data_IF_297465548522
#
_entry.id   IF_297465548522
#
_cell.length_a   1.000
_cell.length_b   1.000
_cell.length_c   1.000
_cell.angle_alpha   90.00
_cell.angle_beta   90.00
_cell.angle_gamma   90.00
#
_symmetry.space_group_name_H-M   'P 1'
#
loop_
_entity.id
_entity.type
_entity.pdbx_description
1 polymer ?
#
# COMPACT_ATOMS: atom_id res chain seq x y z
N UNK A 1 -29.36 -7.61 15.34
CA UNK A 1 -29.32 -8.36 14.43
C UNK A 1 -29.30 -9.82 14.49
N UNK A 2 -27.97 -10.42 15.69
CA UNK A 2 -27.60 -11.40 15.57
C UNK A 2 -28.53 -12.48 16.10
N UNK A 3 -29.68 -12.48 16.23
CA UNK A 3 -30.93 -13.84 16.37
C UNK A 3 -31.55 -13.88 14.78
N UNK A 4 -31.93 -13.07 14.05
CA UNK A 4 -31.99 -13.22 12.49
C UNK A 4 -31.23 -13.57 11.85
N UNK A 5 -29.98 -13.31 12.16
CA UNK A 5 -28.81 -13.97 11.17
C UNK A 5 -28.66 -15.15 11.74
N UNK A 6 -28.87 -15.82 12.75
CA UNK A 6 -28.77 -17.23 13.55
C UNK A 6 -28.56 -18.08 12.34
N UNK A 7 -29.64 -18.61 11.46
CA UNK A 7 -29.77 -19.37 10.74
C UNK A 7 -28.84 -19.50 9.48
N UNK A 8 -28.13 -18.47 9.34
CA UNK A 8 -27.37 -18.32 7.90
C UNK A 8 -25.90 -18.27 8.89
N UNK A 9 -25.51 -17.83 10.23
CA UNK A 9 -24.28 -17.91 10.60
C UNK A 9 -24.06 -19.03 11.18
N UNK A 10 -24.78 -20.11 11.32
CA UNK A 10 -24.56 -21.05 12.32
C UNK A 10 -24.35 -22.27 10.55
N UNK A 11 -24.97 -21.94 9.88
CA UNK A 11 -24.84 -23.04 8.53
C UNK A 11 -22.80 -22.47 7.76
N UNK A 12 -22.61 -21.56 8.08
CA UNK A 12 -21.28 -20.92 7.69
C UNK A 12 -20.46 -21.55 8.60
N UNK A 13 -20.84 -21.48 10.26
CA UNK A 13 -19.64 -22.04 11.06
C UNK A 13 -19.54 -23.63 11.07
N UNK A 14 -20.42 -24.31 10.29
CA UNK A 14 -20.61 -25.44 10.67
C UNK A 14 -19.76 -26.18 9.87
N UNK A 15 -19.18 -25.40 8.40
CA UNK A 15 -18.78 -25.91 7.19
C UNK A 15 -17.21 -26.35 7.87
N UNK A 16 -16.67 -27.31 7.71
CA UNK A 16 -15.03 -27.49 8.03
C UNK A 16 -13.93 -26.44 7.57
N UNK A 17 -14.46 -25.94 6.43
CA UNK A 17 -13.10 -24.77 5.76
C UNK A 17 -13.51 -23.55 6.60
N UNK A 18 -14.65 -23.18 6.94
CA UNK A 18 -14.87 -21.84 7.33
C UNK A 18 -13.59 -21.75 9.44
N UNK A 19 -13.31 -20.87 8.72
CA UNK A 19 -12.17 -20.42 10.27
C UNK A 19 -12.66 -19.45 11.30
N UNK A 20 -13.77 -18.79 10.62
CA UNK A 20 -14.20 -16.92 11.57
C UNK A 20 -15.75 -16.63 11.13
N UNK A 21 -16.28 -16.28 11.98
CA UNK A 21 -17.65 -15.98 11.88
C UNK A 21 -17.87 -14.72 12.34
N UNK A 22 -18.00 -13.33 12.15
CA UNK A 22 -18.11 -11.93 12.85
C UNK A 22 -19.05 -11.14 12.49
N UNK A 23 -19.71 -10.51 13.24
CA UNK A 23 -20.82 -9.73 13.41
C UNK A 23 -20.55 -8.80 13.20
N UNK A 24 -20.70 -7.31 12.23
CA UNK A 24 -20.73 -5.75 12.61
C UNK A 24 -21.70 -5.39 12.47
N UNK A 25 -22.53 -4.49 13.30
CA UNK A 25 -23.69 -3.87 13.44
C UNK A 25 -23.02 -2.33 12.97
N UNK A 26 -24.36 -1.72 12.30
CA UNK A 26 -24.13 -0.09 12.40
C UNK A 26 -23.92 0.64 13.53
N UNK A 27 -23.37 0.89 13.69
CA UNK A 27 -23.18 1.95 15.06
C UNK A 27 -23.77 3.14 15.40
N UNK A 28 -24.16 3.95 13.66
CA UNK A 28 -24.76 5.29 13.63
C UNK A 28 -25.28 5.13 12.44
N UNK A 29 -26.16 6.62 11.57
CA UNK A 29 -27.16 6.50 10.81
C UNK A 29 -25.63 7.12 9.58
N UNK A 30 -24.70 7.62 9.99
CA UNK A 30 -23.55 8.32 9.31
C UNK A 30 -22.49 7.26 9.11
N UNK A 31 -22.47 6.28 9.85
CA UNK A 31 -21.54 5.47 9.37
C UNK A 31 -21.58 4.31 8.11
N UNK A 32 -20.37 4.40 7.52
CA UNK A 32 -20.26 3.67 5.97
C UNK A 32 -19.41 2.25 6.87
N UNK A 33 -19.42 2.40 8.10
CA UNK A 33 -18.83 0.89 8.22
C UNK A 33 -19.31 -0.28 7.50
N UNK A 34 -20.27 -0.06 7.51
CA UNK A 34 -21.30 -1.75 6.98
C UNK A 34 -22.10 -1.34 5.55
N UNK A 35 -21.56 -0.17 4.63
CA UNK A 35 -21.76 -0.08 3.34
C UNK A 35 -23.51 0.66 3.71
N UNK A 36 -23.79 0.76 4.61
CA UNK A 36 -25.26 1.16 5.23
C UNK A 36 -25.95 0.64 5.27
N UNK A 37 -25.66 -0.52 5.42
CA UNK A 37 -26.30 -2.22 5.64
C UNK A 37 -26.84 -2.06 7.56
N UNK A 38 -27.97 -2.38 7.62
CA UNK A 38 -27.98 -2.89 9.56
C UNK A 38 -26.85 -3.26 10.15
N UNK A 39 -26.39 -4.78 9.41
CA UNK A 39 -25.44 -5.35 9.90
C UNK A 39 -24.41 -5.68 8.59
N UNK A 40 -23.39 -6.41 8.66
CA UNK A 40 -22.92 -7.05 7.60
C UNK A 40 -21.91 -8.03 8.70
N UNK A 41 -22.11 -9.59 8.11
CA UNK A 41 -21.28 -10.70 8.70
C UNK A 41 -19.80 -11.15 7.63
N UNK A 42 -19.07 -11.24 8.14
CA UNK A 42 -17.77 -11.35 7.69
C UNK A 42 -17.77 -13.18 8.00
N UNK A 43 -17.37 -13.64 6.97
CA UNK A 43 -16.85 -14.95 7.08
C UNK A 43 -15.76 -15.25 6.43
N UNK A 44 -14.62 -15.84 7.38
CA UNK A 44 -12.83 -15.97 6.52
C UNK A 44 -13.37 -17.57 6.48
N UNK A 45 -12.99 -18.39 5.37
CA UNK A 45 -12.65 -19.22 4.91
C UNK A 45 -11.13 -19.85 4.57
N UNK A 46 -10.31 -21.34 4.75
CA UNK A 46 -9.45 -21.28 4.57
C UNK A 46 -8.96 -21.20 2.90
N UNK A 47 -10.15 -21.93 1.84
CA UNK A 47 -9.97 -21.92 0.46
C UNK A 47 -11.35 -21.85 0.16
N UNK A 48 -11.23 -20.76 -1.24
CA UNK A 48 -12.56 -20.41 -1.65
C UNK A 48 -12.23 -20.81 -3.34
N UNK A 49 -13.66 -21.23 -4.06
CA UNK A 49 -12.62 -20.98 -5.75
C UNK A 49 -13.05 -19.51 -5.75
N UNK A 50 -13.78 -18.63 -5.20
CA UNK A 50 -13.68 -16.94 -5.30
C UNK A 50 -12.94 -16.76 -4.73
N UNK A 51 -11.99 -15.63 -4.35
CA UNK A 51 -11.23 -14.94 -3.19
C UNK A 51 -12.54 -14.24 -2.37
N UNK A 52 -13.42 -13.66 -3.14
CA UNK A 52 -14.34 -12.71 -2.33
C UNK A 52 -15.37 -13.36 -2.85
N UNK A 53 -16.47 -13.47 -1.99
CA UNK A 53 -17.81 -13.12 -2.25
C UNK A 53 -18.90 -13.05 -1.52
N UNK A 54 -19.79 -12.15 -1.85
CA UNK A 54 -20.98 -11.41 -1.09
C UNK A 54 -22.11 -11.71 -1.68
N UNK A 55 -23.21 -11.58 -0.66
CA UNK A 55 -24.23 -12.03 -0.84
C UNK A 55 -25.13 -10.59 -0.21
N UNK A 56 -25.91 -10.30 -0.10
CA UNK A 56 -26.98 -9.19 0.59
C UNK A 56 -28.47 -9.84 0.35
N UNK A 57 -28.96 -9.11 1.93
CA UNK A 57 -30.73 -9.82 2.78
C UNK A 57 -31.25 -8.44 3.23
N UNK A 58 -31.89 -8.65 2.86
CA UNK A 58 -33.34 -7.91 3.19
C UNK A 58 -34.30 -9.03 4.05
N UNK A 59 -34.62 -8.41 5.14
CA UNK A 59 -36.08 -8.66 5.82
C UNK A 59 -36.75 -7.74 6.69
N UNK A 60 -37.83 -7.83 7.04
CA UNK A 60 -38.67 -6.69 7.79
C UNK A 60 -38.40 -5.58 7.79
N UNK A 61 -37.68 -4.92 6.28
CA UNK A 61 -37.27 -3.36 6.34
C UNK A 61 -35.88 -3.06 6.82
N UNK A 62 -34.94 -4.48 7.32
CA UNK A 62 -33.88 -4.35 7.89
C UNK A 62 -32.82 -5.05 6.36
N UNK A 63 -31.41 -5.00 6.83
CA UNK A 63 -30.87 -5.15 5.55
C UNK A 63 -29.29 -5.54 6.33
N UNK A 64 -29.08 -6.50 5.72
CA UNK A 64 -27.52 -7.43 5.99
C UNK A 64 -26.88 -7.63 4.52
N UNK A 65 -25.47 -7.73 4.64
CA UNK A 65 -24.53 -8.24 4.00
C UNK A 65 -23.33 -9.11 4.27
N UNK A 66 -23.95 -10.47 3.62
CA UNK A 66 -22.61 -11.21 4.03
C UNK A 66 -21.59 -11.38 3.16
N UNK A 67 -20.21 -11.11 3.49
CA UNK A 67 -18.71 -11.85 2.77
C UNK A 67 -18.37 -12.68 3.54
N UNK A 68 -17.77 -13.33 2.44
CA UNK A 68 -16.67 -14.57 2.27
C UNK A 68 -15.54 -14.42 2.06
N UNK A 69 -14.41 -14.38 2.48
CA UNK A 69 -12.84 -14.22 2.21
C UNK A 69 -12.13 -15.47 2.77
N UNK A 70 -11.14 -15.53 1.71
CA UNK A 70 -10.16 -16.59 1.39
C UNK A 70 -9.49 -16.07 2.73
N UNK A 71 -8.84 -17.05 3.26
CA UNK A 71 -7.20 -16.14 4.15
C UNK A 71 -6.50 -15.42 3.25
N UNK A 72 -6.08 -15.91 2.04
CA UNK A 72 -5.01 -15.56 1.06
C UNK A 72 -5.53 -14.21 0.84
N UNK A 73 -6.93 -13.84 0.04
CA UNK A 73 -6.99 -12.63 -0.07
C UNK A 73 -7.10 -11.81 0.66
N UNK A 74 -7.61 -12.08 2.21
CA UNK A 74 -7.63 -11.60 3.52
C UNK A 74 -5.89 -11.08 3.70
N UNK A 75 -4.90 -12.08 3.54
CA UNK A 75 -3.41 -11.65 4.02
C UNK A 75 -2.95 -10.78 3.14
N UNK A 76 -3.68 -10.87 1.97
CA UNK A 76 -3.14 -9.29 0.66
C UNK A 76 -3.28 -8.54 1.16
N UNK A 77 -4.64 -8.21 1.51
CA UNK A 77 -5.61 -6.70 1.91
C UNK A 77 -4.72 -6.36 3.05
N UNK A 78 -3.89 -7.13 3.54
CA UNK A 78 -3.47 -6.52 5.11
C UNK A 78 -2.01 -6.00 4.37
N UNK A 79 -1.48 -7.16 4.04
CA UNK A 79 -0.03 -6.56 2.73
C UNK A 79 -0.01 -5.11 2.26
N UNK A 80 -1.15 -5.19 1.06
CA UNK A 80 -1.29 -4.20 0.92
C UNK A 80 -1.90 -3.00 1.25
N UNK A 81 -2.95 -3.18 2.27
CA UNK A 81 -3.58 -2.36 2.86
C UNK A 81 -4.85 -1.82 2.27
N UNK A 82 -5.51 -2.13 1.25
CA UNK A 82 -5.96 -2.38 0.09
C UNK A 82 -7.61 -2.38 0.63
N UNK A 83 -7.80 -2.89 1.78
CA UNK A 83 -9.09 -3.32 2.08
C UNK A 83 -9.63 -2.59 3.71
N UNK A 84 -9.27 -1.56 4.14
CA UNK A 84 -9.53 -1.16 5.45
C UNK A 84 -10.28 -1.34 6.51
N UNK A 85 -11.88 -1.16 5.44
CA UNK A 85 -13.17 -1.98 6.04
C UNK A 85 -13.45 -3.44 6.69
N UNK A 86 -12.54 -4.24 6.06
CA UNK A 86 -12.41 -5.50 6.59
C UNK A 86 -11.50 -5.44 7.65
N UNK A 87 -10.17 -4.61 7.77
CA UNK A 87 -9.77 -4.19 9.04
C UNK A 87 -10.23 -3.61 10.03
N UNK A 88 -10.99 -3.41 9.48
CA UNK A 88 -11.56 -2.27 10.92
C UNK A 88 -13.24 -3.51 11.53
N UNK A 89 -13.71 -4.46 10.35
CA UNK A 89 -14.50 -5.56 11.00
C UNK A 89 -13.57 -6.35 11.44
N UNK A 90 -12.38 -6.98 11.80
CA UNK A 90 -11.80 -7.47 12.17
C UNK A 90 -11.51 -7.39 13.99
N UNK A 91 -10.87 -5.49 13.73
CA UNK A 91 -10.54 -5.37 14.86
C UNK A 91 -12.07 -5.26 15.83
N UNK A 92 -12.83 -4.59 15.87
CA UNK A 92 -14.00 -3.92 16.06
C UNK A 92 -15.16 -5.02 16.07
N UNK A 93 -15.49 -5.92 15.85
CA UNK A 93 -16.51 -6.60 15.25
C UNK A 93 -16.98 -7.87 16.33
N UNK A 94 -17.67 -8.33 16.54
CA UNK A 94 -18.28 -9.45 17.56
C UNK A 94 -18.15 -10.63 16.39
N UNK A 95 -16.91 -11.47 17.35
CA UNK A 95 -16.99 -12.39 16.79
C UNK A 95 -17.75 -13.73 17.44
N UNK A 96 -18.19 -14.15 16.46
CA UNK A 96 -19.80 -15.53 16.36
C UNK A 96 -18.36 -16.95 16.56
N UNK A 97 -18.21 -16.64 15.71
CA UNK A 97 -17.23 -18.61 15.63
C UNK A 97 -16.20 -17.90 15.52
N UNK A 98 -15.08 -18.86 16.07
CA UNK A 98 -13.02 -19.10 15.59
C UNK A 98 -12.80 -19.83 15.94
N UNK A 99 -12.11 -20.92 14.32
CA UNK A 99 -11.77 -21.55 14.62
C UNK A 99 -10.07 -22.04 15.60
N UNK A 100 -9.51 -22.41 16.76
CA UNK A 100 -8.59 -22.65 17.01
C UNK A 100 -7.78 -20.81 17.24
N UNK A 101 -8.57 -20.27 17.55
CA UNK A 101 -8.37 -18.66 17.69
C UNK A 101 -7.79 -17.96 16.61
N UNK A 102 -8.16 -18.19 15.43
CA UNK A 102 -7.76 -17.64 14.26
C UNK A 102 -7.77 -16.41 14.46
N UNK A 103 -9.05 -15.01 14.95
CA UNK A 103 -9.23 -13.91 14.69
C UNK A 103 -8.34 -13.27 16.09
N UNK A 104 -7.71 -14.06 17.25
CA UNK A 104 -6.73 -13.65 18.07
C UNK A 104 -5.65 -13.55 17.56
N UNK A 105 -5.27 -14.28 17.04
CA UNK A 105 -3.80 -14.12 16.19
C UNK A 105 -4.16 -13.23 15.36
N UNK A 106 -4.79 -13.08 14.51
CA UNK A 106 -4.66 -12.40 13.40
C UNK A 106 -5.03 -10.69 13.77
N UNK A 107 -5.34 -10.61 15.33
CA UNK A 107 -5.27 -9.21 15.75
C UNK A 107 -4.21 -8.96 16.59
N UNK A 108 -3.25 -9.84 16.56
CA UNK A 108 -2.31 -9.97 17.65
C UNK A 108 -1.37 -9.95 16.47
N UNK A 109 -1.22 -9.93 15.23
CA UNK A 109 -0.28 -9.88 13.92
C UNK A 109 -0.55 -8.31 13.24
N UNK A 110 -2.07 -8.06 13.62
CA UNK A 110 -2.41 -6.30 13.16
C UNK A 110 -1.47 -5.79 13.78
N UNK A 111 -1.40 -5.88 15.55
CA UNK A 111 -0.80 -5.28 16.17
C UNK A 111 0.79 -5.12 16.05
N UNK A 112 1.33 -6.08 15.36
CA UNK A 112 2.82 -6.31 14.82
C UNK A 112 3.03 -5.74 13.65
N UNK A 113 3.86 -4.81 13.22
CA UNK A 113 4.22 -4.58 11.83
C UNK A 113 5.76 -5.12 11.42
N UNK A 114 5.60 -6.78 11.00
CA UNK A 114 7.08 -7.09 10.75
C UNK A 114 7.80 -6.02 9.77
N UNK A 115 9.40 -6.56 9.88
CA UNK A 115 10.01 -5.69 8.96
C UNK A 115 9.67 -6.55 7.78
N UNK A 116 9.90 -7.49 7.51
CA UNK A 116 9.53 -8.07 5.90
C UNK A 116 8.75 -6.89 5.11
N UNK A 117 7.83 -6.95 5.54
CA UNK A 117 6.50 -6.59 5.27
C UNK A 117 6.59 -4.79 5.18
N UNK A 118 7.24 -4.32 5.94
CA UNK A 118 7.86 -2.86 6.13
C UNK A 118 8.20 -2.36 4.76
N UNK A 119 9.56 -3.35 4.78
CA UNK A 119 10.43 -3.14 3.16
C UNK A 119 9.30 -3.18 1.98
N UNK A 120 8.95 -4.10 2.03
CA UNK A 120 7.59 -4.24 0.88
C UNK A 120 6.71 -3.19 0.33
N UNK A 121 6.40 -2.85 1.78
CA UNK A 121 5.03 -1.33 1.74
C UNK A 121 5.50 -0.35 2.04
N UNK A 122 6.85 0.42 2.09
CA UNK A 122 8.09 1.25 1.54
C UNK A 122 8.29 1.30 0.24
N UNK A 123 8.61 0.31 -0.49
CA UNK A 123 8.92 0.18 -1.49
C UNK A 123 7.14 0.30 -2.69
N UNK A 124 6.43 0.20 -2.13
CA UNK A 124 5.24 0.24 -2.80
C UNK A 124 4.80 1.93 -2.74
N UNK A 125 5.30 2.76 -1.59
CA UNK A 125 4.24 4.10 -1.72
C UNK A 125 5.78 4.67 -2.19
N UNK A 126 6.74 4.41 -2.24
CA UNK A 126 7.81 4.82 -2.91
C UNK A 126 7.84 5.00 -4.42
N UNK A 127 7.55 3.85 -5.09
CA UNK A 127 7.18 3.90 -6.13
C UNK A 127 6.06 4.74 -6.97
N UNK A 128 5.11 4.81 -6.03
CA UNK A 128 3.74 6.00 -6.36
C UNK A 128 4.76 6.80 -5.71
N UNK A 129 5.87 7.22 -4.83
CA UNK A 129 5.92 8.58 -4.68
C UNK A 129 6.89 9.42 -5.87
N UNK A 130 7.73 8.52 -6.30
CA UNK A 130 8.09 9.08 -7.48
C UNK A 130 7.33 8.99 -8.70
N UNK A 131 6.41 8.48 -9.00
CA UNK A 131 5.85 8.56 -10.25
C UNK A 131 4.80 9.86 -10.12
N UNK A 132 4.31 10.43 -8.48
CA UNK A 132 3.62 11.39 -8.39
C UNK A 132 4.42 12.67 -8.43
N UNK A 133 5.82 12.20 -8.17
CA UNK A 133 6.76 13.65 -8.64
C UNK A 133 7.32 13.95 -9.50
N UNK A 134 7.39 12.78 -11.04
CA UNK A 134 7.68 13.07 -11.66
C UNK A 134 7.32 13.57 -12.91
N UNK A 135 5.28 12.85 -12.64
CA UNK A 135 4.69 13.70 -13.27
C UNK A 135 4.32 14.72 -12.90
N UNK A 136 3.90 15.39 -11.36
CA UNK A 136 3.87 16.84 -10.64
C UNK A 136 4.67 18.07 -11.77
N UNK A 137 6.25 17.59 -11.86
CA UNK A 137 7.33 18.14 -12.07
C UNK A 137 7.35 18.10 -13.67
N UNK A 138 6.44 17.42 -14.15
CA UNK A 138 6.56 18.02 -16.23
C UNK A 138 4.85 19.08 -16.13
N UNK A 139 4.10 18.48 -15.26
CA UNK A 139 3.13 19.59 -15.48
C UNK A 139 3.26 20.54 -15.05
N UNK A 140 4.38 20.90 -13.89
CA UNK A 140 4.89 22.49 -13.16
C UNK A 140 5.67 23.11 -14.39
N UNK A 141 6.61 22.11 -14.89
CA UNK A 141 7.53 22.94 -16.46
C UNK A 141 6.50 23.50 -17.52
N UNK A 142 5.86 22.35 -17.77
CA UNK A 142 4.69 23.13 -19.12
C UNK A 142 3.54 23.93 -18.09
N UNK A 143 3.64 24.95 -17.20
CA UNK A 143 2.51 25.93 -16.84
C UNK A 143 1.21 25.34 -16.36
N UNK A 144 1.21 23.45 -16.36
CA UNK A 144 -0.43 23.23 -15.60
C UNK A 144 0.20 22.94 -14.11
N UNK A 145 -0.12 24.32 -13.83
CA UNK A 145 -0.46 24.47 -11.85
C UNK A 145 -1.04 23.71 -10.96
N UNK A 146 -2.51 23.48 -11.88
CA UNK A 146 -3.24 23.17 -10.96
C UNK A 146 -3.49 21.14 -10.96
N UNK A 147 -2.50 20.56 -12.28
CA UNK A 147 -2.13 19.40 -12.31
C UNK A 147 -1.27 18.63 -11.26
N UNK A 148 -0.44 19.79 -11.60
CA UNK A 148 1.02 19.92 -10.73
C UNK A 148 0.77 20.05 -9.45
N UNK A 149 0.22 20.46 -8.59
CA UNK A 149 -0.38 21.05 -7.19
C UNK A 149 -0.86 19.16 -6.90
N UNK A 150 -2.08 18.68 -7.85
CA UNK A 150 -2.94 17.86 -7.39
C UNK A 150 -1.63 16.30 -7.36
N UNK A 151 -0.49 16.27 -7.91
CA UNK A 151 0.62 15.41 -7.93
C UNK A 151 1.35 15.33 -6.81
N UNK A 152 1.66 17.00 -6.72
CA UNK A 152 2.91 17.10 -6.06
C UNK A 152 1.82 16.65 -4.49
N UNK A 153 0.83 17.24 -3.96
CA UNK A 153 -0.50 16.58 -2.95
C UNK A 153 0.06 14.87 -2.64
N UNK A 154 -0.88 14.45 -3.90
CA UNK A 154 -0.30 12.68 -3.72
C UNK A 154 1.27 12.54 -3.55
N UNK A 155 2.28 13.30 -3.75
CA UNK A 155 3.51 12.80 -3.30
C UNK A 155 3.71 12.61 -2.36
N UNK A 156 3.48 14.15 -1.65
CA UNK A 156 3.57 14.46 -0.23
C UNK A 156 2.82 13.29 0.62
N UNK A 157 1.69 12.76 -0.08
CA UNK A 157 1.18 11.85 1.18
C UNK A 157 1.66 10.21 1.07
N UNK A 158 2.16 10.04 0.15
CA UNK A 158 3.07 8.61 0.00
C UNK A 158 4.13 9.02 0.81
N UNK A 159 4.87 10.27 0.69
CA UNK A 159 5.97 10.05 1.84
C UNK A 159 5.55 10.50 3.17
N UNK A 160 4.56 10.65 3.33
CA UNK A 160 3.98 10.94 4.46
C UNK A 160 4.01 9.05 5.12
N UNK A 161 3.25 8.56 4.14
CA UNK A 161 2.97 7.29 4.35
C UNK A 161 4.12 6.13 4.78
N UNK A 162 5.61 6.68 3.77
CA UNK A 162 6.81 5.87 3.94
C UNK A 162 7.53 6.19 5.44
N UNK A 163 7.11 7.96 5.70
CA UNK A 163 7.79 7.83 7.54
C UNK A 163 7.21 7.30 8.24
N UNK A 164 5.79 6.85 8.16
CA UNK A 164 4.97 6.15 9.17
C UNK A 164 5.43 4.65 9.18
N UNK A 165 5.61 4.20 8.68
CA UNK A 165 5.86 3.05 8.10
C UNK A 165 7.25 2.05 8.78
N UNK A 166 8.25 3.55 8.39
CA UNK A 166 9.33 3.28 8.25
C UNK A 166 9.96 3.15 9.85
N UNK A 167 8.70 4.00 11.05
CA UNK A 167 9.05 3.68 12.14
C UNK A 167 8.16 2.83 13.09
N UNK A 168 7.78 2.02 11.76
CA UNK A 168 6.83 0.93 12.55
C UNK A 168 5.49 0.96 12.75
N UNK A 169 4.93 1.85 11.87
CA UNK A 169 3.17 1.94 12.51
C UNK A 169 2.59 2.05 11.35
N UNK A 170 1.65 1.54 11.23
CA UNK A 170 0.52 1.26 10.17
C UNK A 170 0.01 2.74 9.45
N UNK A 171 0.27 3.27 8.50
CA UNK A 171 -0.65 4.63 8.15
C UNK A 171 -2.23 4.52 8.33
N UNK A 172 -2.84 5.93 9.31
CA UNK A 172 -3.65 5.75 9.62
C UNK A 172 -4.26 6.60 8.37
N UNK A 173 -5.65 6.89 8.40
CA UNK A 173 -6.58 7.80 7.49
C UNK A 173 -6.53 9.06 7.37
N UNK A 174 -6.04 9.60 8.76
CA UNK A 174 -5.50 10.85 9.23
C UNK A 174 -4.24 10.88 9.60
N UNK A 175 -3.47 10.27 8.48
CA UNK A 175 -1.81 9.59 8.22
C UNK A 175 -1.07 11.41 8.83
N UNK A 176 -1.49 12.64 8.55
CA UNK A 176 -0.61 13.81 8.47
C UNK A 176 -0.69 13.77 10.28
N UNK A 177 -2.01 13.52 11.15
CA UNK A 177 -1.65 13.77 12.14
C UNK A 177 -0.32 12.37 12.73
N UNK A 178 -0.27 11.47 12.47
CA UNK A 178 0.96 10.85 13.28
C UNK A 178 2.18 11.56 12.42
N UNK A 179 2.16 11.62 11.70
CA UNK A 179 3.63 12.60 10.57
C UNK A 179 3.75 13.82 11.19
N UNK A 180 2.73 14.63 11.90
CA UNK A 180 2.83 15.91 12.92
C UNK A 180 4.05 15.68 13.57
N UNK A 181 4.11 14.49 14.35
CA UNK A 181 4.43 14.45 16.02
C UNK A 181 6.18 13.27 15.66
N UNK A 182 5.78 12.56 14.22
CA UNK A 182 7.14 11.19 13.98
C UNK A 182 8.04 12.51 12.73
N UNK A 183 7.46 12.97 11.94
CA UNK A 183 8.39 13.62 11.10
C UNK A 183 7.58 15.33 10.69
N UNK A 184 8.20 16.13 11.56
CA UNK A 184 7.42 17.55 11.43
C UNK A 184 7.70 18.02 10.21
N UNK A 185 8.95 17.84 9.80
CA UNK A 185 9.43 18.43 8.32
C UNK A 185 8.93 18.57 7.28
N UNK A 186 8.33 17.01 7.31
CA UNK A 186 7.36 16.66 6.00
C UNK A 186 6.14 17.24 6.16
N UNK A 187 5.58 17.20 7.54
CA UNK A 187 4.68 17.90 7.81
C UNK A 187 4.12 19.07 7.44
N UNK A 188 5.57 20.06 7.76
CA UNK A 188 5.81 21.18 7.48
C UNK A 188 5.20 21.52 5.90
N UNK A 189 6.04 20.82 4.83
CA UNK A 189 5.78 21.20 3.73
C UNK A 189 4.81 20.56 3.35
N UNK A 190 3.74 19.84 3.71
CA UNK A 190 2.57 19.88 3.32
C UNK A 190 1.40 21.09 3.57
N UNK A 191 2.00 21.70 5.05
CA UNK A 191 1.72 22.69 5.29
C UNK A 191 2.02 24.21 4.80
N UNK A 192 3.11 24.21 4.12
CA UNK A 192 3.66 25.40 3.75
C UNK A 192 2.78 25.47 2.30
N UNK A 193 2.70 24.41 1.58
CA UNK A 193 1.70 24.34 0.43
C UNK A 193 0.55 25.18 0.07
N UNK A 194 -0.30 24.56 1.76
CA UNK A 194 -1.45 25.14 2.06
C UNK A 194 -1.88 26.77 2.32
N UNK A 195 -0.65 26.92 3.16
CA UNK A 195 -0.77 27.96 4.20
C UNK A 195 0.16 29.45 3.79
N UNK A 196 1.25 29.13 3.01
CA UNK A 196 1.80 30.33 2.45
C UNK A 196 0.96 31.01 1.96
N UNK A 197 1.51 32.29 1.83
CA UNK A 197 0.79 33.89 1.35
C UNK A 197 1.52 33.77 0.15
N UNK A 198 2.12 32.96 -0.60
CA UNK A 198 3.26 32.51 -2.04
C UNK A 198 2.16 32.23 -2.85
N UNK A 199 2.56 33.22 -4.33
CA UNK A 199 1.74 32.40 -5.49
C UNK A 199 1.90 30.76 -5.42
N UNK A 200 0.84 30.25 -6.32
CA UNK A 200 0.90 28.88 -6.46
C UNK A 200 2.27 28.09 -7.38
N UNK A 201 2.44 28.88 -8.06
CA UNK A 201 3.76 28.99 -8.82
C UNK A 201 5.01 28.70 -7.97
N UNK A 202 5.53 29.59 -6.98
CA UNK A 202 5.89 29.48 -6.08
C UNK A 202 6.01 28.43 -4.78
N UNK A 203 5.04 28.67 -4.38
CA UNK A 203 5.09 27.09 -3.41
C UNK A 203 5.04 26.19 -4.00
N UNK A 204 4.84 25.61 -5.57
CA UNK A 204 4.87 24.34 -6.15
C UNK A 204 6.52 24.42 -6.35
N UNK A 205 7.08 25.59 -7.14
CA UNK A 205 8.60 25.54 -7.56
C UNK A 205 9.38 24.87 -5.77
N UNK A 206 9.30 25.29 -4.70
CA UNK A 206 9.80 25.33 -3.17
C UNK A 206 9.70 24.25 -2.72
N UNK A 207 7.85 23.37 -3.24
CA UNK A 207 7.87 22.38 -2.55
C UNK A 207 8.56 20.92 -3.68
N UNK A 208 8.70 21.34 -5.18
CA UNK A 208 9.64 20.22 -5.87
C UNK A 208 11.36 20.19 -5.52
N UNK A 209 11.70 21.40 -4.97
CA UNK A 209 12.89 21.78 -5.15
C UNK A 209 13.05 20.56 -3.88
N UNK A 210 12.35 20.63 -2.30
CA UNK A 210 12.62 20.23 -1.17
C UNK A 210 12.00 18.66 -1.28
N UNK A 211 11.31 18.31 -2.18
CA UNK A 211 10.56 17.11 -2.59
C UNK A 211 11.47 16.56 -3.23
N UNK A 212 12.49 16.67 -4.01
CA UNK A 212 13.87 16.26 -4.75
C UNK A 212 14.88 15.24 -3.90
N UNK A 213 15.44 16.73 -2.78
CA UNK A 213 15.84 15.95 -1.91
C UNK A 213 15.41 15.08 -0.90
N UNK A 214 14.03 14.78 -0.52
CA UNK A 214 13.39 14.04 0.26
C UNK A 214 13.22 12.43 -0.79
N UNK A 215 13.03 13.09 -1.96
CA UNK A 215 13.16 11.29 -2.25
C UNK A 215 14.20 10.69 -2.77
N UNK A 216 15.50 11.32 -2.61
CA UNK A 216 16.88 10.98 -2.72
C UNK A 216 17.40 10.49 -1.39
N UNK A 217 17.01 11.05 -0.22
CA UNK A 217 17.44 10.62 0.52
C UNK A 217 16.72 9.03 1.66
N UNK A 218 15.57 9.24 0.81
CA UNK A 218 14.87 7.36 1.02
C UNK A 218 15.08 6.89 -0.16
N UNK A 219 15.85 6.61 -0.91
CA UNK A 219 16.24 5.80 -1.91
C UNK A 219 16.60 4.95 -1.54
N UNK A 220 17.25 4.29 -0.30
CA UNK A 220 17.80 3.04 0.14
C UNK A 220 17.08 2.25 0.11
N UNK A 221 16.33 3.19 1.43
CA UNK A 221 15.00 2.45 2.47
C UNK A 221 13.69 1.97 1.67
N UNK A 222 13.44 3.16 0.42
CA UNK A 222 12.63 3.01 -0.74
C UNK A 222 13.12 2.25 -1.93
N UNK A 223 14.13 1.78 -2.32
CA UNK A 223 14.53 0.73 -3.35
C UNK A 223 14.65 -0.59 -2.48
N UNK A 224 14.78 -0.52 -0.98
CA UNK A 224 15.71 -1.61 -0.74
C UNK A 224 14.66 -3.17 -0.78
N UNK A 225 13.65 -3.14 -1.19
CA UNK A 225 13.24 -4.44 -1.47
C UNK A 225 13.29 -4.88 -2.92
N UNK A 226 13.18 -4.25 -3.73
CA UNK A 226 13.80 -3.71 -4.98
C UNK A 226 15.41 -4.30 -5.39
N UNK A 227 16.54 -3.71 -4.37
CA UNK A 227 17.49 -3.77 -4.53
C UNK A 227 18.03 -5.21 -3.63
N UNK A 228 17.16 -5.54 -3.13
CA UNK A 228 16.92 -7.18 -2.21
C UNK A 228 16.71 -8.05 -3.37
N UNK A 229 15.91 -7.88 -4.26
CA UNK A 229 15.72 -8.99 -5.46
C UNK A 229 16.80 -8.73 -6.46
N UNK A 230 17.42 -7.42 -6.67
CA UNK A 230 18.36 -7.44 -8.04
C UNK A 230 19.43 -8.19 -7.03
N UNK A 231 20.04 -7.94 -5.77
CA UNK A 231 21.07 -9.11 -5.40
C UNK A 231 21.14 -10.32 -5.66
N UNK A 232 20.31 -10.96 -6.18
CA UNK A 232 20.00 -12.51 -6.26
C UNK A 232 20.63 -12.89 -7.53
N UNK A 233 20.66 -11.98 -8.48
CA UNK A 233 21.25 -12.36 -9.76
C UNK A 233 21.96 -10.68 -10.38
N UNK A 234 23.65 -10.87 -10.87
CA UNK A 234 24.37 -10.36 -11.35
C UNK A 234 24.05 -9.22 -12.31
N UNK A 235 22.81 -9.81 -13.08
CA UNK A 235 21.89 -8.69 -14.06
C UNK A 235 20.82 -8.97 -14.77
N UNK A 236 19.90 -8.50 -14.07
CA UNK A 236 18.17 -8.16 -14.99
C UNK A 236 18.46 -7.68 -16.27
N UNK A 237 17.51 -8.64 -16.98
CA UNK A 237 16.52 -8.21 -18.26
C UNK A 237 15.24 -7.23 -17.27
N UNK A 238 14.77 -6.14 -17.63
CA UNK A 238 13.26 -5.65 -17.46
C UNK A 238 12.30 -6.92 -17.15
N UNK A 239 11.96 -7.05 -18.76
CA UNK A 239 11.25 -8.57 -18.22
C UNK A 239 11.58 -9.62 -17.21
N UNK A 240 12.58 -9.86 -16.92
CA UNK A 240 12.48 -10.87 -15.46
C UNK A 240 11.95 -10.78 -14.34
N UNK A 241 12.40 -9.00 -14.07
CA UNK A 241 12.25 -8.44 -12.66
C UNK A 241 10.49 -8.51 -13.15
N UNK A 242 10.28 -8.35 -14.29
CA UNK A 242 8.05 -7.92 -14.12
C UNK A 242 7.82 -9.71 -13.75
N UNK A 243 8.36 -10.28 -14.24
CA UNK A 243 7.95 -11.71 -14.04
C UNK A 243 8.26 -12.09 -12.76
N UNK A 244 9.34 -11.51 -11.50
CA UNK A 244 9.92 -11.82 -10.31
C UNK A 244 9.06 -12.20 -9.69
N UNK A 245 8.45 -13.37 -8.81
CA UNK A 245 7.36 -13.50 -7.58
C UNK A 245 7.27 -12.35 -6.76
N UNK A 246 8.50 -11.92 -5.88
CA UNK A 246 8.83 -10.76 -4.71
C UNK A 246 8.30 -9.79 -5.54
N UNK A 247 8.31 -9.04 -6.92
CA UNK A 247 8.08 -7.78 -7.84
C UNK A 247 6.84 -7.69 -8.20
N UNK A 248 5.63 -8.71 -8.00
CA UNK A 248 4.47 -8.74 -8.45
C UNK A 248 3.48 -7.84 -8.33
N UNK A 249 3.99 -6.81 -7.32
CA UNK A 249 2.94 -5.71 -6.99
C UNK A 249 3.56 -4.63 -7.10
N UNK A 250 4.57 -4.64 -7.56
CA UNK A 250 5.73 -3.45 -8.24
C UNK A 250 5.74 -3.16 -9.93
N UNK A 251 4.85 -4.17 -10.36
CA UNK A 251 4.54 -3.66 -12.22
C UNK A 251 3.73 -2.51 -12.47
N UNK A 252 3.30 -1.70 -11.79
CA UNK A 252 2.44 -0.50 -12.22
C UNK A 252 3.76 0.43 -12.14
N UNK A 253 4.53 0.39 -10.86
CA UNK A 253 5.76 1.80 -10.86
C UNK A 253 6.59 0.82 -11.20
N UNK A 254 7.43 -0.59 -11.57
CA UNK A 254 8.85 -1.17 -11.72
C UNK A 254 9.52 -0.12 -12.75
N UNK A 255 8.77 0.48 -13.70
CA UNK A 255 9.43 0.81 -14.63
C UNK A 255 10.34 2.30 -14.55
N UNK A 256 8.96 3.27 -13.27
CA UNK A 256 9.57 4.70 -13.21
C UNK A 256 10.53 4.02 -11.84
N UNK A 257 10.65 3.41 -10.80
CA UNK A 257 11.36 3.09 -9.59
C UNK A 257 12.99 3.09 -10.43
N UNK A 258 12.68 1.67 -11.43
CA UNK A 258 14.32 1.34 -11.96
C UNK A 258 15.22 2.39 -12.76
N UNK A 259 14.30 3.60 -13.76
CA UNK A 259 14.82 4.16 -13.90
C UNK A 259 15.12 5.66 -13.11
N UNK A 260 14.85 5.97 -11.86
CA UNK A 260 15.11 6.52 -11.22
C UNK A 260 16.56 6.15 -10.72
N UNK A 261 16.27 4.80 -10.12
CA UNK A 261 17.37 4.63 -9.46
C UNK A 261 18.81 4.26 -10.34
N UNK A 262 18.24 4.46 -11.67
CA UNK A 262 19.46 4.67 -12.54
C UNK A 262 19.90 5.94 -12.38
N UNK A 263 19.63 6.71 -12.70
CA UNK A 263 19.16 8.02 -12.32
C UNK A 263 20.39 8.84 -11.09
N UNK A 264 19.84 8.03 -10.10
CA UNK A 264 20.10 8.39 -9.11
C UNK A 264 22.11 7.20 -8.62
N UNK A 265 22.20 6.63 -9.59
CA UNK A 265 23.56 5.60 -9.48
C UNK A 265 23.62 4.58 -8.51
N UNK A 266 22.16 4.09 -7.83
CA UNK A 266 22.26 2.79 -7.34
C UNK A 266 21.67 1.65 -8.79
N UNK A 267 21.49 1.58 -9.53
CA UNK A 267 21.39 1.16 -10.34
C UNK A 267 22.38 1.28 -11.69
N UNK A 268 23.21 0.40 -11.65
CA UNK A 268 23.93 0.51 -12.83
C UNK A 268 23.18 -0.63 -14.40
N UNK A 269 23.22 0.25 -15.64
CA UNK A 269 22.89 -0.16 -17.10
C UNK A 269 23.90 -0.66 -17.52
N UNK A 270 23.95 -1.68 -17.99
CA UNK A 270 25.10 -2.52 -19.56
C UNK A 270 24.05 -2.75 -20.69
N UNK A 271 24.77 -2.91 -21.72
CA UNK A 271 24.24 -3.39 -22.85
C UNK A 271 24.25 -5.24 -23.13
N UNK A 272 23.44 -5.84 -23.69
CA UNK A 272 23.07 -7.11 -23.75
C UNK A 272 22.92 -7.48 -25.20
N UNK A 273 23.91 -8.07 -25.94
CA UNK A 273 24.08 -7.97 -27.35
C UNK A 273 22.78 -8.84 -27.40
N UNK A 274 22.07 -8.57 -28.78
CA UNK A 274 20.60 -9.16 -29.46
C UNK A 274 21.25 -9.65 -31.06
N UNK A 275 20.18 -10.92 -31.66
CA UNK A 275 20.68 -10.96 -32.69
C UNK A 275 20.72 -9.80 -33.67
N UNK A 276 20.39 -8.76 -34.11
CA UNK A 276 20.52 -7.73 -34.28
C UNK A 276 21.35 -6.78 -34.34
N UNK A 277 22.15 -6.19 -35.97
CA UNK A 277 23.43 -5.62 -35.49
C UNK A 277 22.95 -4.16 -35.31
N UNK A 278 23.77 -3.82 -33.85
CA UNK A 278 23.70 -2.37 -33.20
C UNK A 278 22.06 -2.48 -32.54
N UNK A 279 21.29 -3.24 -32.27
CA UNK A 279 20.52 -3.43 -31.16
C UNK A 279 20.96 -4.22 -29.83
N UNK A 280 20.77 -3.67 -28.74
CA UNK A 280 21.05 -4.41 -27.65
C UNK A 280 19.77 -4.51 -26.68
N UNK A 281 19.63 -5.28 -26.09
CA UNK A 281 19.31 -5.12 -24.85
C UNK A 281 19.47 -4.64 -23.25
N UNK A 282 18.69 -3.84 -22.72
CA UNK A 282 18.91 -3.32 -21.44
C UNK A 282 19.43 -3.82 -20.27
N UNK A 283 20.06 -4.81 -19.98
CA UNK A 283 20.18 -5.27 -18.76
C UNK A 283 20.83 -4.68 -17.24
N UNK A 284 20.14 -4.08 -16.35
CA UNK A 284 20.29 -4.05 -15.33
C UNK A 284 21.14 -5.10 -13.78
N UNK A 285 21.58 -4.16 -13.19
CA UNK A 285 22.33 -4.30 -11.93
C UNK A 285 22.60 -3.93 -10.51
N UNK A 286 23.24 -4.46 -9.63
CA UNK A 286 23.16 -3.05 -8.85
C UNK A 286 24.68 -2.84 -8.62
N UNK A 287 24.52 -1.26 -8.39
CA UNK A 287 25.87 -0.70 -8.01
C UNK A 287 26.14 -1.02 -7.14
N UNK A 288 27.44 -1.64 -6.46
CA UNK A 288 27.98 -1.69 -4.97
C UNK A 288 28.57 -0.78 -4.80
N UNK A 289 28.11 0.29 -3.75
CA UNK A 289 29.03 1.44 -3.09
C UNK A 289 30.31 0.85 -2.65
N UNK A 290 31.32 1.81 -3.14
CA UNK A 290 32.69 1.41 -3.06
C UNK A 290 33.68 1.83 -1.45
N UNK A 291 32.56 1.49 -0.40
CA UNK A 291 32.90 1.92 0.80
C UNK A 291 31.79 1.09 1.79
N UNK A 292 32.73 -0.35 1.33
CA UNK A 292 32.23 -1.39 2.24
C UNK A 292 33.81 -2.46 2.35
N UNK A 293 35.23 -2.02 2.38
CA UNK A 293 36.20 -2.69 2.99
C UNK A 293 36.88 -1.45 3.37
N UNK A 294 37.02 -1.24 4.55
CA UNK A 294 38.01 -0.80 5.76
C UNK A 294 37.86 -1.66 6.98
#
# INVERSE_FOLDING_TARGET
MENLLRPIYQERASRPDTLAVMIIERRNQTSSATDNFDAALLVIVNNAEDPVFVKHYEFNGKTASLHIISVKQLQEWILLGTNRRIIDWILNGKVLFDRNEFIVKLIEQLNTFPFSERKLKIGLEYGKLIRRYIEGKAFFEDGQLLDAYNSIVHALHHLARIEVIDKGFHPEVTVWNQVRHMEPQVYKLYKELIESNESLHKRLELLFLASDFLIHSKAEIGAAHILDVMDEKKTWQFAELLKHPDLKYFTADLGVIIEFLTEKDLVGVKEIETKGQKIFHRGYFIKKSVDSKS
#
